data_IF_372653329361
#
_entry.id   IF_372653329361
#
_cell.length_a   1.000
_cell.length_b   1.000
_cell.length_c   1.000
_cell.angle_alpha   90.00
_cell.angle_beta   90.00
_cell.angle_gamma   90.00
#
_symmetry.space_group_name_H-M   'P 1'
#
loop_
_entity.id
_entity.type
_entity.pdbx_description
1 polymer ?
#
# COMPACT_ATOMS: atom_id res chain seq x y z
N UNK A 1 22.64 24.83 5.99
CA UNK A 1 21.88 24.56 4.34
C UNK A 1 23.17 25.47 3.57
N UNK A 2 23.49 24.56 2.46
CA UNK A 2 24.10 25.29 1.03
C UNK A 2 23.74 25.32 0.08
N UNK A 3 23.99 26.18 -0.87
CA UNK A 3 23.18 26.00 -2.66
C UNK A 3 24.75 25.81 -3.13
N UNK A 4 24.21 24.42 -4.30
CA UNK A 4 25.03 23.94 -5.21
C UNK A 4 24.72 23.99 -6.38
N UNK A 5 25.47 24.03 -7.56
CA UNK A 5 24.66 24.37 -9.09
C UNK A 5 24.96 22.73 -9.74
N UNK A 6 24.19 21.98 -10.59
CA UNK A 6 23.98 20.98 -11.30
C UNK A 6 23.60 21.65 -12.46
N UNK A 7 23.95 20.57 -13.16
CA UNK A 7 22.81 20.38 -14.56
C UNK A 7 21.43 19.62 -14.08
N UNK A 8 20.49 19.74 -14.88
CA UNK A 8 19.75 18.76 -15.39
C UNK A 8 20.01 17.31 -15.32
N UNK A 9 20.90 16.87 -15.77
CA UNK A 9 21.26 15.25 -15.94
C UNK A 9 21.98 14.95 -14.84
N UNK A 10 23.34 15.56 -13.83
CA UNK A 10 23.70 15.37 -12.69
C UNK A 10 22.32 15.62 -11.85
N UNK A 11 21.13 16.18 -11.80
CA UNK A 11 20.35 15.98 -10.48
C UNK A 11 19.44 14.81 -10.93
N UNK A 12 19.39 14.52 -12.49
CA UNK A 12 18.38 13.47 -12.61
C UNK A 12 19.26 12.31 -12.05
N UNK A 13 20.40 12.09 -12.23
CA UNK A 13 21.29 10.88 -11.47
C UNK A 13 21.13 10.90 -9.81
N UNK A 14 21.00 12.01 -9.00
CA UNK A 14 21.05 11.80 -7.65
C UNK A 14 20.06 10.97 -7.37
N UNK A 15 20.76 10.38 -5.74
CA UNK A 15 19.48 9.24 -5.55
C UNK A 15 18.23 9.88 -5.07
N UNK A 16 16.86 9.29 -5.35
CA UNK A 16 15.50 8.92 -5.55
C UNK A 16 15.30 9.15 -4.20
N UNK A 17 14.47 9.90 -3.42
CA UNK A 17 14.07 9.36 -2.07
C UNK A 17 13.27 8.14 -1.73
N UNK A 18 13.45 6.99 -1.05
CA UNK A 18 12.93 5.84 -1.44
C UNK A 18 10.91 5.94 -1.03
N UNK A 19 10.76 7.06 -0.52
CA UNK A 19 9.52 7.29 -0.64
C UNK A 19 8.56 8.05 -1.79
N UNK A 20 9.75 8.06 -2.61
CA UNK A 20 9.65 8.58 -3.85
C UNK A 20 7.96 8.18 -4.76
N UNK A 21 7.49 8.69 -5.14
CA UNK A 21 6.17 7.91 -6.34
C UNK A 21 6.73 7.55 -7.45
N UNK A 22 6.02 6.92 -8.77
CA UNK A 22 6.55 6.55 -9.64
C UNK A 22 6.20 8.27 -10.34
N UNK A 23 7.76 8.42 -11.16
CA UNK A 23 7.86 9.85 -11.47
C UNK A 23 7.14 9.40 -12.94
N UNK A 24 7.42 8.41 -13.75
CA UNK A 24 6.92 8.20 -14.93
C UNK A 24 5.19 9.03 -15.45
N UNK A 25 4.44 8.36 -14.02
CA UNK A 25 2.89 8.71 -14.34
C UNK A 25 2.87 10.02 -14.19
N UNK A 26 3.45 10.51 -12.99
CA UNK A 26 3.45 11.46 -12.81
C UNK A 26 3.92 12.85 -14.35
N UNK A 27 5.01 12.63 -14.28
CA UNK A 27 5.99 13.66 -15.62
C UNK A 27 4.30 13.53 -16.65
N UNK A 28 3.78 12.71 -16.67
CA UNK A 28 2.73 12.66 -18.06
C UNK A 28 1.50 13.33 -18.35
N UNK A 29 1.13 13.93 -16.63
CA UNK A 29 0.31 14.61 -16.08
C UNK A 29 0.87 15.98 -15.43
N UNK A 30 2.27 16.43 -15.58
CA UNK A 30 2.65 17.54 -15.34
C UNK A 30 2.86 18.52 -16.33
N UNK A 31 1.55 18.95 -17.02
CA UNK A 31 1.90 20.13 -18.22
C UNK A 31 2.32 21.18 -18.14
N UNK A 32 2.01 21.49 -16.70
CA UNK A 32 2.37 22.86 -15.89
C UNK A 32 4.02 22.82 -15.43
N UNK A 33 4.71 21.69 -15.75
CA UNK A 33 6.53 21.86 -15.43
C UNK A 33 6.65 21.36 -16.97
N UNK A 34 6.16 22.01 -18.65
CA UNK A 34 6.52 21.40 -19.35
C UNK A 34 7.82 22.76 -19.71
N UNK A 35 6.87 23.75 -19.62
CA UNK A 35 7.37 25.10 -19.81
C UNK A 35 8.72 25.37 -18.60
N UNK A 36 9.73 26.23 -18.98
CA UNK A 36 10.71 26.51 -18.06
C UNK A 36 10.21 27.84 -17.43
N UNK A 37 10.17 27.52 -16.02
CA UNK A 37 9.84 28.87 -14.92
C UNK A 37 10.95 29.07 -14.23
N UNK A 38 11.19 30.17 -13.40
CA UNK A 38 12.30 30.66 -12.43
C UNK A 38 12.28 29.50 -11.28
N UNK A 39 10.64 29.33 -11.00
CA UNK A 39 10.67 28.75 -9.75
C UNK A 39 10.78 27.35 -9.53
N UNK A 40 11.14 27.00 -11.03
CA UNK A 40 11.28 25.14 -11.42
C UNK A 40 12.85 25.00 -10.85
N UNK A 41 13.54 26.18 -11.39
CA UNK A 41 15.20 25.75 -11.46
C UNK A 41 15.67 25.25 -9.58
N UNK A 42 15.06 25.61 -8.81
CA UNK A 42 15.14 25.40 -7.07
C UNK A 42 14.57 23.69 -7.27
N UNK A 43 15.62 23.31 -6.46
CA UNK A 43 15.47 21.80 -6.13
C UNK A 43 15.62 21.84 -4.80
N UNK A 44 15.82 20.51 -3.71
CA UNK A 44 16.06 20.00 -2.62
C UNK A 44 16.29 18.91 -2.63
N UNK A 45 18.09 19.00 -1.42
CA UNK A 45 18.31 17.68 -1.48
C UNK A 45 18.87 17.47 0.04
N UNK A 46 18.94 16.37 0.58
CA UNK A 46 19.42 15.98 2.18
C UNK A 46 20.67 15.18 1.62
N UNK A 47 21.96 15.79 2.36
CA UNK A 47 23.17 15.42 2.30
C UNK A 47 23.35 14.16 3.58
N UNK A 48 23.53 13.12 3.21
CA UNK A 48 24.17 11.67 4.20
C UNK A 48 25.11 11.97 4.62
N UNK A 49 25.91 11.84 5.71
CA UNK A 49 27.15 11.74 6.29
C UNK A 49 28.31 11.49 5.40
N UNK A 50 27.69 10.64 4.43
CA UNK A 50 28.79 9.87 3.69
C UNK A 50 29.06 10.79 2.27
N UNK A 51 28.18 11.82 2.26
CA UNK A 51 28.28 13.21 1.24
C UNK A 51 27.46 12.35 0.13
N UNK A 52 26.47 11.98 0.59
CA UNK A 52 25.37 11.31 -0.55
C UNK A 52 24.60 12.52 -0.83
N UNK A 53 23.63 12.58 -2.03
CA UNK A 53 22.56 13.11 -1.92
C UNK A 53 21.40 12.42 -2.00
N UNK A 54 20.18 12.89 -1.61
CA UNK A 54 19.13 12.30 -1.59
C UNK A 54 17.93 13.15 -2.12
N UNK A 55 17.24 13.11 -2.85
CA UNK A 55 16.47 13.79 -3.32
C UNK A 55 15.47 14.25 -2.32
N UNK A 56 14.56 15.53 -2.12
CA UNK A 56 13.60 15.68 -1.12
C UNK A 56 12.44 16.31 -2.09
N UNK A 57 13.09 16.96 -2.87
CA UNK A 57 11.79 17.24 -4.47
C UNK A 57 12.40 17.74 -5.68
N UNK A 58 11.55 17.83 -6.66
CA UNK A 58 12.05 18.04 -8.05
C UNK A 58 12.46 16.63 -8.91
N UNK A 59 11.88 15.53 -8.37
CA UNK A 59 11.96 14.41 -8.83
C UNK A 59 11.25 14.32 -10.19
N UNK A 60 9.69 14.59 -10.23
CA UNK A 60 9.25 14.70 -11.84
C UNK A 60 9.77 15.26 -12.59
N UNK A 61 10.31 17.07 -12.42
CA UNK A 61 10.96 17.39 -13.21
C UNK A 61 12.79 17.58 -13.61
N UNK A 62 13.39 16.26 -12.94
CA UNK A 62 14.16 15.80 -13.21
C UNK A 62 14.59 14.56 -14.00
N UNK A 63 13.06 14.24 -13.82
CA UNK A 63 12.87 13.23 -14.78
C UNK A 63 12.25 14.09 -16.06
N UNK A 64 11.49 14.57 -16.19
CA UNK A 64 11.02 15.21 -17.45
C UNK A 64 12.05 15.96 -17.97
N UNK A 65 12.80 16.46 -17.47
CA UNK A 65 14.11 17.36 -18.50
C UNK A 65 15.01 15.98 -18.65
N UNK A 66 15.30 15.08 -17.56
CA UNK A 66 16.07 14.20 -18.76
C UNK A 66 15.75 13.53 -20.16
N UNK A 67 13.95 13.14 -20.08
CA UNK A 67 13.28 12.65 -21.20
C UNK A 67 12.87 13.44 -22.23
N UNK A 68 13.56 14.39 -21.98
CA UNK A 68 13.08 15.85 -23.14
C UNK A 68 11.51 16.06 -22.88
N UNK A 69 10.86 15.57 -22.18
CA UNK A 69 9.52 16.06 -21.63
C UNK A 69 9.25 17.49 -21.20
N UNK A 70 10.32 18.62 -20.74
CA UNK A 70 10.16 19.72 -20.53
C UNK A 70 11.39 19.96 -21.02
N UNK A 71 11.44 21.74 -21.46
CA UNK A 71 12.44 22.83 -21.25
C UNK A 71 13.23 22.75 -20.17
N UNK A 72 14.68 22.54 -20.62
CA UNK A 72 15.86 21.98 -19.86
C UNK A 72 16.39 23.52 -19.19
N UNK A 73 16.54 23.88 -17.91
CA UNK A 73 17.26 24.97 -17.42
C UNK A 73 19.08 25.08 -17.69
N UNK A 74 19.81 25.71 -18.18
CA UNK A 74 21.36 25.51 -18.06
C UNK A 74 21.72 25.07 -17.00
N UNK A 75 21.04 25.50 -15.51
CA UNK A 75 21.91 24.42 -14.10
C UNK A 75 20.49 24.57 -13.54
N UNK A 76 20.17 24.15 -12.41
CA UNK A 76 19.62 23.85 -11.23
C UNK A 76 20.46 24.03 -9.85
N UNK A 77 19.75 25.21 -9.09
CA UNK A 77 20.31 25.42 -7.86
C UNK A 77 19.55 24.51 -7.05
N UNK A 78 20.42 23.38 -6.37
CA UNK A 78 20.19 22.56 -5.41
C UNK A 78 20.49 22.97 -4.17
N UNK A 79 19.62 23.33 -3.20
CA UNK A 79 19.38 23.44 -1.85
C UNK A 79 19.72 22.53 -1.47
N UNK A 80 20.86 21.77 -0.22
CA UNK A 80 21.43 20.90 0.34
C UNK A 80 21.02 21.09 1.67
N UNK A 81 20.93 20.17 2.36
CA UNK A 81 20.06 20.24 4.48
C UNK A 81 21.05 18.72 4.31
N UNK A 82 22.18 18.60 5.59
CA UNK A 82 22.82 17.96 5.94
C UNK A 82 21.82 17.11 6.63
N UNK A 83 21.87 15.83 6.80
CA UNK A 83 20.99 14.66 7.49
C UNK A 83 21.83 14.11 8.06
N UNK A 84 21.66 13.07 9.41
CA UNK A 84 22.59 12.12 9.99
C UNK A 84 22.08 10.53 9.43
N UNK A 85 21.25 10.37 9.40
CA UNK A 85 20.48 9.46 8.49
C UNK A 85 19.50 9.43 7.39
N UNK A 86 19.32 8.56 6.39
CA UNK A 86 18.26 8.46 5.44
C UNK A 86 16.75 8.06 5.75
N UNK A 87 17.09 7.94 7.66
CA UNK A 87 15.70 7.80 8.04
C UNK A 87 15.18 9.06 8.31
N UNK A 88 15.74 9.92 8.44
CA UNK A 88 15.68 11.58 8.71
C UNK A 88 15.53 12.41 6.96
N UNK A 89 15.91 11.49 6.24
CA UNK A 89 16.13 12.13 4.62
C UNK A 89 14.35 11.42 4.20
N UNK A 90 14.22 10.66 4.78
CA UNK A 90 12.50 10.25 4.33
C UNK A 90 11.90 10.92 5.11
N UNK A 91 12.16 11.33 6.22
CA UNK A 91 10.94 12.37 7.04
C UNK A 91 10.61 13.68 6.49
N UNK A 92 12.47 14.42 6.46
CA UNK A 92 12.08 15.55 5.81
C UNK A 92 10.98 15.67 4.39
N UNK A 93 11.32 14.23 3.06
CA UNK A 93 10.92 14.65 2.68
C UNK A 93 9.57 15.34 2.48
N UNK A 94 8.69 14.61 3.74
CA UNK A 94 7.12 14.48 4.19
C UNK A 94 6.76 15.81 4.21
N UNK A 95 7.51 16.68 4.34
CA UNK A 95 7.49 18.08 4.27
C UNK A 95 7.61 18.90 3.14
N UNK A 96 8.29 18.65 1.92
CA UNK A 96 8.23 18.56 0.71
C UNK A 96 7.44 18.18 -0.46
N UNK A 97 6.50 16.94 0.07
CA UNK A 97 5.36 16.63 -0.74
C UNK A 97 4.21 17.21 -0.43
N UNK A 98 3.75 18.89 -0.75
CA UNK A 98 2.83 19.63 -0.39
C UNK A 98 1.42 18.29 -0.20
N UNK A 99 0.90 18.92 0.73
CA UNK A 99 -0.87 18.23 1.25
C UNK A 99 -1.70 18.40 -0.07
N UNK A 100 -1.42 19.62 -0.82
CA UNK A 100 -2.32 19.57 -1.87
C UNK A 100 -1.94 18.60 -3.20
N UNK A 101 -0.98 18.18 -3.18
CA UNK A 101 -0.31 16.84 -4.05
C UNK A 101 -0.62 15.09 -3.04
N UNK A 102 -1.97 15.28 -2.37
CA UNK A 102 -2.21 14.26 -1.43
C UNK A 102 -1.72 12.74 -2.20
N UNK A 103 -0.80 12.29 -0.81
CA UNK A 103 -0.37 11.07 -1.32
C UNK A 103 -1.48 10.27 -1.62
N UNK A 104 -1.94 9.33 -2.94
CA UNK A 104 -3.33 8.62 -2.55
C UNK A 104 -2.74 7.90 -1.82
N UNK A 105 -3.54 6.56 -1.69
CA UNK A 105 -3.57 5.61 -0.53
C UNK A 105 -2.60 4.50 -1.33
N UNK A 106 -2.92 4.51 -2.39
CA UNK A 106 -2.08 3.77 -3.74
C UNK A 106 -0.22 4.33 -3.63
N UNK A 107 -0.37 5.50 -3.52
CA UNK A 107 0.82 5.90 -3.85
C UNK A 107 1.93 5.11 -2.11
N UNK A 108 0.84 5.57 -1.04
CA UNK A 108 1.43 4.76 -0.12
C UNK A 108 1.99 3.75 0.17
N UNK A 109 1.06 2.91 -0.13
CA UNK A 109 1.09 1.59 -0.18
C UNK A 109 2.45 1.07 -1.40
N UNK A 110 2.64 1.62 -2.53
CA UNK A 110 3.87 1.36 -3.10
C UNK A 110 5.37 1.99 -3.01
N UNK A 111 5.23 3.27 -1.51
CA UNK A 111 6.14 3.08 -1.49
C UNK A 111 6.49 2.43 -0.50
N UNK A 112 5.32 2.07 0.75
CA UNK A 112 5.53 1.19 1.47
C UNK A 112 6.42 -0.46 0.58
N UNK A 113 5.71 -1.02 0.03
CA UNK A 113 6.55 -1.98 -0.91
C UNK A 113 7.65 -1.70 -0.94
N UNK A 114 8.17 -1.01 -1.95
CA UNK A 114 9.73 -0.73 -1.47
C UNK A 114 10.67 -0.32 -0.93
N UNK A 115 10.15 -0.26 -0.15
CA UNK A 115 10.87 0.22 1.37
C UNK A 115 11.25 -1.06 2.10
N UNK A 116 10.09 -2.18 1.83
CA UNK A 116 10.38 -3.10 2.86
C UNK A 116 10.83 -4.66 1.60
N UNK A 117 10.60 -4.33 0.57
CA UNK A 117 11.32 -4.90 -0.67
C UNK A 117 9.99 -6.54 -1.27
N UNK A 118 8.81 -5.79 -0.45
CA UNK A 118 7.80 -6.45 -1.18
C UNK A 118 7.75 -6.36 -2.56
N UNK A 119 7.36 -7.22 -3.38
CA UNK A 119 7.26 -6.62 -5.19
C UNK A 119 5.48 -7.59 -5.68
N UNK A 120 4.79 -6.80 -5.30
CA UNK A 120 3.55 -7.29 -5.24
C UNK A 120 3.16 -7.54 -6.88
N UNK A 121 2.69 -8.90 -7.21
CA UNK A 121 2.10 -9.11 -8.83
C UNK A 121 0.70 -9.29 -8.78
N UNK A 122 -0.13 -9.48 -7.54
CA UNK A 122 -1.31 -9.34 -8.20
C UNK A 122 -2.08 -8.19 -8.23
N UNK A 123 -3.26 -8.23 -8.76
CA UNK A 123 -3.95 -6.62 -9.08
C UNK A 123 -4.32 -6.61 -7.94
N UNK A 124 -5.13 -7.02 -6.47
CA UNK A 124 -5.57 -7.13 -5.09
C UNK A 124 -4.36 -6.44 -4.50
N UNK A 125 -3.10 -6.96 -4.29
CA UNK A 125 -2.32 -6.36 -3.28
C UNK A 125 -1.65 -4.66 -3.66
N UNK A 126 -1.81 -4.69 -5.40
CA UNK A 126 -1.11 -3.17 -6.17
C UNK A 126 -2.55 -2.57 -6.02
N UNK A 127 -3.61 -2.89 -5.18
CA UNK A 127 -4.88 -1.83 -4.67
C UNK A 127 -5.14 -1.21 -3.74
N UNK A 128 -6.31 -0.02 -3.89
CA UNK A 128 -6.62 0.95 -2.89
C UNK A 128 -6.93 0.00 -0.97
N UNK A 129 -7.92 -0.72 -1.72
CA UNK A 129 -8.21 -1.87 -0.58
C UNK A 129 -7.03 -1.99 0.54
N UNK A 130 -6.15 -2.54 0.17
CA UNK A 130 -4.86 -2.62 0.62
C UNK A 130 -4.62 -1.91 1.95
N UNK A 131 -4.33 -0.53 1.30
CA UNK A 131 -3.78 0.85 2.31
C UNK A 131 -4.81 0.58 3.45
N UNK A 132 -6.43 0.40 3.14
CA UNK A 132 -7.22 0.15 4.21
C UNK A 132 -7.39 -1.11 5.09
N UNK A 133 -6.89 -1.41 4.56
CA UNK A 133 -6.63 -3.00 5.17
C UNK A 133 -5.78 -3.13 6.33
N UNK A 134 -4.72 -2.28 5.76
CA UNK A 134 -3.57 -1.77 6.96
C UNK A 134 -3.26 -1.13 7.64
N UNK A 135 -3.96 -0.08 7.16
CA UNK A 135 -3.84 1.02 8.41
C UNK A 135 -5.19 0.31 9.90
N UNK A 136 -5.56 -0.59 9.65
CA UNK A 136 -6.45 -1.23 11.05
C UNK A 136 -5.80 -2.22 11.32
N UNK A 137 -4.97 -2.78 10.81
CA UNK A 137 -3.83 -3.65 11.22
C UNK A 137 -3.01 -3.01 13.11
N UNK A 138 -2.86 -1.75 13.10
CA UNK A 138 -2.00 -1.07 14.44
C UNK A 138 -2.05 0.33 13.72
N UNK A 139 -1.37 1.18 15.18
CA UNK A 139 -1.47 2.40 14.76
C UNK A 139 0.12 3.01 14.53
N UNK A 140 0.36 2.41 13.62
CA UNK A 140 1.64 2.45 12.67
C UNK A 140 1.22 3.46 10.93
N UNK A 141 2.77 4.07 10.71
CA UNK A 141 2.22 4.22 9.30
C UNK A 141 1.92 2.87 8.32
N UNK A 142 1.70 3.64 7.32
CA UNK A 142 1.69 2.14 6.23
C UNK A 142 3.13 1.42 5.94
N UNK A 143 4.10 2.43 5.94
CA UNK A 143 5.31 1.43 5.43
C UNK A 143 5.41 0.35 7.04
N UNK A 144 5.43 1.13 8.31
CA UNK A 144 5.58 0.40 9.74
C UNK A 144 4.99 -1.03 9.60
N UNK A 145 3.52 -0.92 8.98
CA UNK A 145 2.40 -2.01 9.04
C UNK A 145 2.70 -3.07 7.74
N UNK A 146 3.18 -2.66 6.72
CA UNK A 146 3.65 -3.31 5.58
C UNK A 146 5.12 -3.91 6.40
N UNK A 147 5.76 -3.86 6.77
CA UNK A 147 6.57 -4.54 7.37
C UNK A 147 6.56 -5.38 8.18
N UNK A 148 5.38 -5.08 9.21
CA UNK A 148 5.31 -6.20 10.02
C UNK A 148 4.16 -7.17 9.46
N UNK A 149 3.75 -6.83 8.41
CA UNK A 149 2.69 -7.63 7.38
C UNK A 149 3.25 -8.57 5.83
N UNK A 150 4.60 -8.31 6.03
CA UNK A 150 5.28 -8.51 5.08
C UNK A 150 5.08 -9.81 4.49
N UNK A 151 5.16 -11.07 5.15
CA UNK A 151 4.62 -12.16 5.00
C UNK A 151 3.43 -12.78 4.74
N UNK A 152 2.42 -11.73 5.34
CA UNK A 152 1.28 -12.15 4.87
C UNK A 152 1.00 -11.56 3.81
N UNK A 153 1.30 -10.70 3.43
CA UNK A 153 0.96 -9.84 2.50
C UNK A 153 1.32 -10.94 0.96
N UNK A 154 3.05 -11.24 1.54
CA UNK A 154 3.40 -11.86 -0.11
C UNK A 154 2.65 -13.58 0.10
N UNK A 155 2.30 -13.82 0.73
CA UNK A 155 1.38 -15.02 1.04
C UNK A 155 -0.15 -14.84 -0.03
N UNK A 156 -0.60 -13.76 0.40
CA UNK A 156 -1.79 -13.57 -0.39
C UNK A 156 -1.43 -13.04 -2.29
N UNK A 157 -0.45 -12.16 -1.92
CA UNK A 157 -0.07 -12.28 -3.11
C UNK A 157 0.33 -13.33 -4.55
N UNK A 158 1.05 -14.72 -3.52
CA UNK A 158 0.87 -15.25 -4.58
C UNK A 158 -0.14 -15.98 -5.04
N UNK A 159 -1.63 -15.88 -4.16
CA UNK A 159 -3.08 -16.44 -4.91
C UNK A 159 -2.95 -15.51 -6.64
N UNK A 160 -2.35 -14.44 -6.94
CA UNK A 160 -2.90 -14.25 -7.88
C UNK A 160 -4.19 -13.19 -8.01
N UNK A 161 -4.65 -12.41 -6.64
CA UNK A 161 -6.21 -12.46 -6.82
C UNK A 161 -6.05 -10.73 -7.49
N UNK A 162 -7.05 -10.84 -8.35
CA UNK A 162 -7.50 -9.58 -9.45
C UNK A 162 -8.13 -8.18 -8.45
N UNK A 163 -7.34 -7.27 -9.20
CA UNK A 163 -8.15 -5.98 -8.43
C UNK A 163 -9.82 -6.18 -8.60
N UNK A 164 -10.13 -5.57 -7.30
CA UNK A 164 -11.56 -5.41 -6.80
C UNK A 164 -12.39 -6.97 -6.47
N UNK A 165 -11.82 -7.68 -6.43
CA UNK A 165 -11.76 -9.18 -5.68
C UNK A 165 -12.44 -9.20 -4.35
N UNK A 166 -11.29 -8.70 -3.75
CA UNK A 166 -11.77 -8.48 -2.27
C UNK A 166 -11.66 -7.23 -2.20
N UNK A 167 -12.73 -6.91 -1.19
CA UNK A 167 -13.00 -5.26 -0.51
C UNK A 167 -11.74 -5.52 0.81
N UNK A 168 -12.17 -4.27 1.08
CA UNK A 168 -10.64 -4.01 2.31
C UNK A 168 -11.13 -4.71 3.54
N UNK A 169 -12.12 -4.99 3.64
CA UNK A 169 -12.66 -5.72 5.17
C UNK A 169 -12.54 -7.36 4.97
N UNK A 170 -12.73 -8.15 3.48
CA UNK A 170 -11.71 -8.81 3.12
C UNK A 170 -10.55 -9.53 3.07
N UNK A 171 -10.06 -8.51 2.83
CA UNK A 171 -8.63 -8.26 3.07
C UNK A 171 -7.76 -8.13 4.29
N UNK A 172 -8.48 -7.28 5.10
CA UNK A 172 -8.18 -7.26 6.86
C UNK A 172 -8.51 -9.05 6.98
N UNK A 173 -9.58 -9.70 6.90
CA UNK A 173 -9.82 -10.37 7.51
C UNK A 173 -8.63 -11.60 6.50
N UNK A 174 -8.34 -11.78 5.84
CA UNK A 174 -7.21 -12.66 5.05
C UNK A 174 -6.07 -12.35 5.69
N UNK A 175 -5.65 -11.02 5.64
CA UNK A 175 -4.48 -11.08 6.33
C UNK A 175 -4.44 -11.26 7.81
N UNK A 176 -5.40 -11.11 8.87
CA UNK A 176 -5.63 -11.80 10.21
C UNK A 176 -5.61 -12.96 10.18
N UNK A 177 -6.19 -13.62 9.28
CA UNK A 177 -6.56 -15.13 9.39
C UNK A 177 -5.22 -16.06 9.01
N UNK A 178 -4.67 -15.34 7.66
CA UNK A 178 -3.06 -16.48 7.35
C UNK A 178 -2.13 -16.28 8.46
N UNK A 179 -2.18 -14.88 9.04
CA UNK A 179 -0.86 -15.19 10.51
C UNK A 179 -1.69 -15.87 11.32
N UNK A 180 -2.54 -16.33 11.84
CA UNK A 180 -3.18 -16.93 12.72
C UNK A 180 -3.22 -18.80 12.26
N UNK A 181 -3.81 -18.59 10.88
CA UNK A 181 -3.83 -20.24 10.79
C UNK A 181 -2.87 -20.83 9.47
N UNK A 182 -2.04 -19.84 9.08
CA UNK A 182 -0.87 -19.79 8.38
C UNK A 182 -1.42 -20.43 7.34
N UNK A 183 -0.90 -21.44 6.22
CA UNK A 183 -1.76 -22.18 5.15
C UNK A 183 -3.15 -22.87 4.72
N UNK A 184 -3.25 -23.16 5.77
CA UNK A 184 -5.02 -23.24 6.01
C UNK A 184 -5.96 -21.88 6.21
N UNK A 185 -5.32 -20.93 5.99
CA UNK A 185 -5.64 -19.43 6.29
C UNK A 185 -5.73 -18.97 5.06
N UNK A 186 -4.31 -19.22 4.20
CA UNK A 186 -4.37 -18.72 3.03
C UNK A 186 -5.16 -20.27 2.06
N UNK A 187 -5.12 -21.55 2.07
CA UNK A 187 -6.59 -21.69 1.65
C UNK A 187 -7.77 -21.01 1.10
N UNK A 188 -7.84 -20.98 2.88
CA UNK A 188 -9.73 -20.47 2.63
C UNK A 188 -9.32 -19.15 1.98
N UNK A 189 -8.63 -18.05 1.97
CA UNK A 189 -8.54 -17.09 1.29
C UNK A 189 -8.61 -17.55 0.10
N UNK A 190 -7.77 -18.23 -0.57
CA UNK A 190 -8.13 -18.42 -2.34
C UNK A 190 -9.15 -19.39 -2.47
N UNK A 191 -10.38 -20.20 -1.67
CA UNK A 191 -11.65 -20.36 -2.17
C UNK A 191 -12.57 -19.59 -2.22
N UNK A 192 -11.96 -18.48 -1.44
CA UNK A 192 -13.58 -17.27 -1.03
C UNK A 192 -12.88 -16.45 -2.76
N UNK A 193 -11.63 -15.76 -2.79
CA UNK A 193 -11.66 -15.47 -4.36
C UNK A 193 -11.56 -16.22 -5.05
N UNK A 194 -12.08 -17.16 -5.95
CA UNK A 194 -12.63 -18.67 -6.74
C UNK A 194 -13.84 -18.31 -6.40
N UNK A 195 -14.51 -18.23 -5.09
CA UNK A 195 -15.87 -17.99 -5.06
C UNK A 195 -16.53 -19.55 -4.87
N UNK A 196 -15.48 -20.37 -4.54
CA UNK A 196 -15.35 -22.09 -4.44
C UNK A 196 -16.33 -22.39 -3.04
N UNK A 197 -17.26 -22.15 -2.74
CA UNK A 197 -18.18 -22.29 -1.55
C UNK A 197 -19.02 -23.24 -2.04
N UNK A 198 -19.74 -24.06 -1.50
CA UNK A 198 -20.90 -24.75 -1.35
C UNK A 198 -21.76 -24.84 -0.13
N UNK A 199 -23.10 -25.23 -1.00
CA UNK A 199 -24.54 -24.91 -0.76
C UNK A 199 -25.20 -26.26 -0.91
N UNK A 200 -25.83 -26.67 0.10
CA UNK A 200 -26.83 -27.70 0.58
C UNK A 200 -27.50 -27.72 1.31
N UNK A 201 -28.95 -28.58 1.40
CA UNK A 201 -29.94 -28.72 2.32
C UNK A 201 -29.59 -28.62 3.80
N UNK A 202 -28.56 -28.66 4.19
CA UNK A 202 -27.88 -28.59 5.66
C UNK A 202 -27.13 -27.23 5.92
N UNK A 203 -27.27 -26.42 4.74
CA UNK A 203 -26.82 -24.94 4.54
C UNK A 203 -25.19 -24.79 3.85
N UNK A 204 -25.22 -23.40 4.08
CA UNK A 204 -23.54 -22.80 3.18
C UNK A 204 -22.54 -23.61 4.37
N UNK A 205 -21.65 -24.00 3.47
CA UNK A 205 -19.96 -23.82 3.89
C UNK A 205 -19.32 -22.40 4.42
N UNK A 206 -18.48 -22.13 4.92
CA UNK A 206 -17.41 -21.11 5.62
C UNK A 206 -17.57 -19.94 4.34
N UNK A 207 -17.18 -20.54 3.16
CA UNK A 207 -16.61 -20.06 1.88
C UNK A 207 -18.03 -19.40 1.27
N UNK A 208 -19.55 -20.02 1.13
CA UNK A 208 -19.98 -19.61 0.20
C UNK A 208 -21.18 -18.44 1.68
N UNK A 209 -20.52 -18.91 2.67
CA UNK A 209 -21.32 -17.99 3.63
C UNK A 209 -20.77 -16.39 3.72
N UNK A 210 -19.92 -16.78 3.31
CA UNK A 210 -19.06 -14.83 3.54
C UNK A 210 -19.21 -14.56 2.27
N UNK A 211 -19.07 -15.27 1.18
CA UNK A 211 -19.20 -14.93 -0.35
C UNK A 211 -20.61 -13.79 -0.52
N UNK A 212 -21.24 -14.48 0.02
CA UNK A 212 -22.87 -14.19 -0.14
C UNK A 212 -22.95 -12.60 1.09
N UNK A 213 -22.16 -12.85 1.82
CA UNK A 213 -22.22 -11.38 2.41
C UNK A 213 -21.45 -10.66 2.07
N UNK A 214 -20.37 -10.59 1.69
CA UNK A 214 -19.44 -9.78 0.50
C UNK A 214 -20.08 -8.89 -0.65
N UNK A 215 -20.29 -10.04 -1.28
CA UNK A 215 -20.97 -9.79 -3.13
C UNK A 215 -22.58 -9.99 -3.16
N UNK A 216 -23.12 -9.64 -1.82
CA UNK A 216 -24.47 -9.94 -2.33
C UNK A 216 -24.84 -8.74 -1.89
N UNK A 217 -26.33 -8.76 -2.08
CA UNK A 217 -27.81 -7.36 -2.50
C UNK A 217 -27.36 -6.75 -1.17
N UNK A 218 -26.63 -5.38 -1.09
CA UNK A 218 -26.90 -4.83 0.54
C UNK A 218 -25.19 -4.39 1.01
N UNK A 219 -24.22 -4.77 0.32
CA UNK A 219 -23.41 -4.94 1.06
C UNK A 219 -23.43 -3.49 1.36
N UNK A 220 -22.54 -3.09 2.11
CA UNK A 220 -22.80 -1.54 2.89
C UNK A 220 -21.20 -1.69 2.75
N UNK A 221 -20.82 -0.17 2.46
CA UNK A 221 -19.53 0.58 2.42
C UNK A 221 -19.43 0.91 3.63
N UNK A 222 -17.96 1.63 3.86
CA UNK A 222 -17.69 2.42 5.07
C UNK A 222 -16.61 1.65 6.23
N UNK A 223 -16.58 2.01 7.36
CA UNK A 223 -15.51 2.16 8.23
C UNK A 223 -16.03 0.72 9.08
N UNK A 224 -17.64 0.74 9.74
CA UNK A 224 -18.06 -0.20 10.65
C UNK A 224 -18.47 -1.51 9.59
N UNK A 225 -18.36 -1.60 7.92
CA UNK A 225 -18.29 -2.44 7.29
C UNK A 225 -17.56 -3.24 6.59
N UNK A 226 -16.39 -2.14 7.13
CA UNK A 226 -14.89 -2.91 6.64
C UNK A 226 -14.98 -3.50 7.78
N UNK A 227 -14.86 -3.89 9.59
CA UNK A 227 -15.28 -4.17 10.45
C UNK A 227 -15.71 -5.60 10.92
N UNK A 228 -16.72 -5.00 10.30
CA UNK A 228 -17.68 -6.68 10.18
C UNK A 228 -17.56 -7.51 9.31
N UNK A 229 -17.09 -6.98 8.18
CA UNK A 229 -16.71 -7.84 6.87
C UNK A 229 -15.53 -8.65 7.23
N UNK A 230 -14.61 -8.12 8.06
CA UNK A 230 -13.78 -8.84 8.54
C UNK A 230 -13.49 -9.46 9.62
N UNK A 231 -14.39 -9.67 10.54
CA UNK A 231 -14.74 -10.35 11.64
C UNK A 231 -15.69 -11.86 10.89
N UNK A 232 -16.50 -11.36 10.51
CA UNK A 232 -17.07 -12.61 9.65
C UNK A 232 -16.75 -13.42 8.56
N UNK A 233 -15.38 -12.38 8.00
CA UNK A 233 -14.07 -13.52 7.19
C UNK A 233 -13.57 -14.35 8.02
N UNK A 234 -13.13 -14.24 9.37
CA UNK A 234 -12.69 -15.08 10.55
C UNK A 234 -13.36 -16.33 11.30
N UNK A 235 -14.86 -15.92 11.64
CA UNK A 235 -16.03 -16.47 11.66
C UNK A 235 -15.81 -17.45 10.82
N UNK A 236 -16.20 -17.55 9.34
CA UNK A 236 -16.27 -18.23 8.57
C UNK A 236 -15.14 -19.31 8.19
N UNK A 237 -13.81 -18.44 7.96
CA UNK A 237 -12.56 -19.28 8.20
C UNK A 237 -12.99 -20.28 9.10
N UNK A 238 -13.07 -20.11 10.49
CA UNK A 238 -12.79 -21.20 11.65
C UNK A 238 -14.34 -22.31 11.29
N UNK A 239 -15.51 -21.61 10.73
CA UNK A 239 -16.29 -23.01 10.71
C UNK A 239 -15.69 -23.53 9.88
N UNK A 240 -15.32 -23.22 8.61
CA UNK A 240 -15.10 -23.98 7.08
C UNK A 240 -13.59 -24.92 7.99
N UNK A 241 -12.76 -24.52 8.44
CA UNK A 241 -11.55 -25.53 9.53
C UNK A 241 -12.30 -26.23 10.27
N UNK A 242 -13.52 -26.05 10.61
CA UNK A 242 -14.28 -26.99 12.08
C UNK A 242 -15.47 -28.12 10.70
N UNK A 243 -15.26 -27.96 9.75
CA UNK A 243 -16.36 -29.12 8.69
C UNK A 243 -17.86 -28.01 9.13
N UNK A 244 -18.00 -26.82 9.67
CA UNK A 244 -19.58 -26.75 9.85
C UNK A 244 -20.17 -26.09 9.06
N UNK A 245 -21.64 -25.84 8.81
CA UNK A 245 -22.54 -25.28 7.76
C UNK A 245 -23.08 -24.45 8.84
N UNK A 246 -23.57 -23.33 7.67
CA UNK A 246 -24.30 -22.28 8.37
C UNK A 246 -25.98 -22.14 7.85
N UNK A 247 -27.02 -22.13 8.55
CA UNK A 247 -28.44 -22.02 7.99
C UNK A 247 -28.76 -20.79 7.72
N UNK A 248 -28.26 -19.96 8.99
CA UNK A 248 -28.59 -18.51 8.95
C UNK A 248 -26.77 -17.88 8.55
N UNK A 249 -26.85 -15.98 8.89
CA UNK A 249 -26.09 -15.30 8.36
C UNK A 249 -25.26 -15.64 9.19
N UNK A 250 -23.12 -15.75 9.11
CA UNK A 250 -22.34 -15.97 9.78
C UNK A 250 -22.44 -14.29 10.93
N UNK A 251 -22.43 -14.72 12.19
CA UNK A 251 -21.95 -13.92 12.89
C UNK A 251 -20.61 -13.02 13.14
N UNK A 252 -20.64 -12.19 13.54
CA UNK A 252 -19.33 -11.21 13.55
C UNK A 252 -18.74 -11.95 14.40
N UNK A 253 -17.27 -11.76 14.40
CA UNK A 253 -16.00 -11.64 15.43
C UNK A 253 -14.99 -10.63 15.51
N UNK A 254 -14.99 -9.72 16.68
CA UNK A 254 -13.74 -8.95 16.68
C UNK A 254 -12.45 -8.85 16.42
N UNK A 255 -11.94 -9.23 15.31
CA UNK A 255 -11.08 -9.52 14.78
C UNK A 255 -9.55 -8.94 15.83
N UNK A 256 -9.72 -7.87 16.48
CA UNK A 256 -8.54 -7.30 17.28
C UNK A 256 -8.54 -8.21 18.34
N UNK A 257 -9.42 -9.16 18.84
CA UNK A 257 -9.58 -9.96 20.13
C UNK A 257 -9.06 -11.53 19.67
N UNK A 258 -9.89 -11.42 17.93
CA UNK A 258 -9.38 -13.10 17.60
C UNK A 258 -7.74 -12.96 17.25
N UNK A 259 -6.98 -11.72 16.81
CA UNK A 259 -6.01 -12.05 16.56
C UNK A 259 -4.96 -11.83 17.85
N UNK A 260 -5.58 -11.02 19.19
CA UNK A 260 -5.20 -11.28 20.51
C UNK A 260 -4.53 -12.60 21.14
N UNK A 261 -5.84 -13.49 20.71
CA UNK A 261 -6.60 -14.89 21.31
C UNK A 261 -5.06 -15.77 20.82
N UNK A 262 -4.70 -15.36 19.04
CA UNK A 262 -3.49 -16.07 18.73
C UNK A 262 -2.33 -15.65 18.80
N UNK A 263 -1.64 -15.08 19.79
CA UNK A 263 -0.12 -14.74 20.25
C UNK A 263 -0.28 -15.02 21.65
N UNK A 264 -1.59 -16.21 22.43
CA UNK A 264 -1.36 -16.75 23.99
C UNK A 264 -1.22 -17.79 23.22
#
# INVERSE_FOLDING_TARGET
MKTIKMTPQQWHEVMPNPRQRDTETRATKAAHLRALHRTHQTVFAAQLSGGDLVKLDGHTRGYMWAHGMAEKPQSVDVIVIPVASMAEAKELYSHYDSDKTLEKARDKIFGAYRETGINPTSGLIRSGPMTSALKKLGNGDVYTLARQWKREIEAIDSLGIPAGKFTAGLLLGALVFVRVRGDRGLEFARLVAADAGTRTDDGSDGVDAICRHAYGPGAKGGEAALQDTAGRFLTAGEAWLANRRYKQTVKTTDWREYLARAKK
#
